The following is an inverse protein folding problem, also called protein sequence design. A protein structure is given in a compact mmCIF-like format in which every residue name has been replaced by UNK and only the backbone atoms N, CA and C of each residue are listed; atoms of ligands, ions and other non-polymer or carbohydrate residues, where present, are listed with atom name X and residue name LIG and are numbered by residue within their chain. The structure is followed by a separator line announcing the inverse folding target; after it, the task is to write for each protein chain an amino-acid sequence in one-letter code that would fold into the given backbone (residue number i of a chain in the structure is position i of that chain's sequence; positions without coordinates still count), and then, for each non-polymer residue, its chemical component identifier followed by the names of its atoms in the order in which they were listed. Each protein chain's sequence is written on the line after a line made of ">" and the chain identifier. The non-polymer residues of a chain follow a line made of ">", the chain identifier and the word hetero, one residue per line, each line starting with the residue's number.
data_IF_141129595023
#
_entry.id   IF_141129595023
#
_cell.length_a   1.000
_cell.length_b   1.000
_cell.length_c   1.000
_cell.angle_alpha   90.00
_cell.angle_beta   90.00
_cell.angle_gamma   90.00
#
_symmetry.space_group_name_H-M   'P 1'
#
loop_
_entity.id
_entity.type
_entity.pdbx_description
1 polymer ?
#
# COMPACT_ATOMS: atom_id res chain seq x y z
N UNK A 1 18.60 16.12 -2.29
CA UNK A 1 17.81 14.96 -1.70
C UNK A 1 17.48 13.88 -2.88
N UNK A 2 17.59 13.15 -2.05
CA UNK A 2 17.91 11.67 -3.08
C UNK A 2 16.30 11.21 -2.41
N UNK A 3 14.92 11.35 -3.63
CA UNK A 3 13.88 10.83 -2.36
C UNK A 3 13.75 9.18 -3.10
N UNK A 4 12.73 8.99 -2.49
CA UNK A 4 12.33 7.39 -2.46
C UNK A 4 10.94 7.55 -3.34
N UNK A 5 11.13 7.12 -4.46
CA UNK A 5 9.79 7.36 -5.65
C UNK A 5 8.78 6.11 -5.73
N UNK A 6 7.59 6.31 -5.11
CA UNK A 6 6.65 5.35 -5.55
C UNK A 6 5.62 5.85 -6.61
N UNK A 7 6.02 5.29 -7.59
CA UNK A 7 5.24 5.34 -8.84
C UNK A 7 5.10 4.71 -10.04
N UNK A 8 4.43 5.04 -11.09
CA UNK A 8 4.72 4.26 -12.72
C UNK A 8 5.37 5.09 -13.72
N UNK A 9 4.89 5.93 -13.53
CA UNK A 9 5.50 7.30 -14.59
C UNK A 9 6.92 7.25 -14.04
N UNK A 10 7.51 6.88 -15.69
CA UNK A 10 9.21 7.15 -15.54
C UNK A 10 9.14 8.48 -16.39
N UNK A 11 10.11 9.26 -15.97
CA UNK A 11 10.79 10.28 -16.28
C UNK A 11 11.62 10.56 -17.14
N UNK A 12 12.21 10.77 -18.47
CA UNK A 12 13.11 10.37 -19.39
C UNK A 12 14.78 10.60 -18.76
N UNK A 13 14.84 12.01 -18.21
CA UNK A 13 15.91 12.41 -17.41
C UNK A 13 15.78 12.16 -15.73
N UNK A 14 15.51 11.18 -15.42
CA UNK A 14 15.74 10.69 -14.29
C UNK A 14 16.13 8.74 -14.45
N UNK A 15 17.06 8.43 -13.47
CA UNK A 15 17.41 7.11 -13.01
C UNK A 15 16.67 6.60 -12.24
N UNK A 16 15.70 5.12 -12.26
CA UNK A 16 15.48 4.72 -11.18
C UNK A 16 16.15 3.60 -10.97
N UNK A 17 16.31 3.68 -9.50
CA UNK A 17 17.44 2.16 -8.84
C UNK A 17 16.35 1.54 -8.23
N UNK A 18 16.16 -0.27 -8.05
CA UNK A 18 15.50 -0.51 -7.46
C UNK A 18 15.79 -1.04 -6.10
N UNK A 19 14.94 -0.24 -5.17
CA UNK A 19 15.19 -0.56 -4.02
C UNK A 19 14.53 -1.62 -2.81
N UNK A 20 13.22 -1.67 -3.11
CA UNK A 20 12.02 -1.87 -2.00
C UNK A 20 11.10 -2.67 -2.96
N UNK A 21 10.63 -4.20 -2.47
CA UNK A 21 9.33 -4.24 -3.09
C UNK A 21 8.15 -4.69 -1.71
N UNK A 22 6.68 -3.80 -2.41
CA UNK A 22 5.65 -3.60 -1.42
C UNK A 22 5.38 -4.64 -1.75
N UNK A 23 4.04 -5.15 -0.89
CA UNK A 23 2.46 -5.29 -1.29
C UNK A 23 1.06 -4.78 -0.09
N UNK A 24 0.42 -4.24 -0.76
CA UNK A 24 -0.82 -3.51 -0.08
C UNK A 24 -1.64 -4.78 0.03
N UNK A 25 -2.26 -4.91 1.07
CA UNK A 25 -3.00 -5.98 2.04
C UNK A 25 -4.72 -5.20 2.20
N UNK A 26 -5.40 -5.98 1.74
CA UNK A 26 -6.77 -5.81 2.54
C UNK A 26 -7.00 -6.17 4.42
N UNK A 27 -7.33 -5.27 5.35
CA UNK A 27 -7.02 -5.54 6.30
C UNK A 27 -8.39 -5.19 7.25
N UNK A 28 -9.10 -5.57 8.33
CA UNK A 28 -10.17 -5.76 8.81
C UNK A 28 -9.40 -5.68 10.68
N UNK A 29 -10.41 -5.01 11.31
CA UNK A 29 -10.01 -5.39 12.73
C UNK A 29 -10.37 -6.45 12.98
N UNK A 30 -10.09 -7.74 14.14
CA UNK A 30 -10.20 -8.76 14.19
C UNK A 30 -11.15 -9.28 14.78
N UNK A 31 -11.81 -8.42 15.50
CA UNK A 31 -13.42 -8.63 16.34
C UNK A 31 -14.63 -7.71 15.23
N UNK A 32 -14.13 -7.13 14.04
CA UNK A 32 -15.25 -7.04 12.96
C UNK A 32 -16.00 -7.73 12.64
N UNK A 33 -17.35 -7.20 12.11
CA UNK A 33 -17.90 -8.82 11.59
C UNK A 33 -17.27 -9.20 10.15
N UNK A 34 -15.99 -8.16 9.44
CA UNK A 34 -15.88 -8.72 8.13
C UNK A 34 -14.04 -9.69 8.56
N UNK A 35 -14.20 -9.91 9.57
CA UNK A 35 -13.11 -11.07 9.84
C UNK A 35 -13.51 -12.16 10.29
N UNK A 36 -14.48 -12.72 9.38
CA UNK A 36 -15.30 -14.18 9.36
C UNK A 36 -14.76 -15.33 8.28
N UNK A 37 -14.48 -13.84 7.46
CA UNK A 37 -13.36 -14.83 6.22
C UNK A 37 -11.94 -14.45 5.79
N UNK A 38 -11.37 -15.32 5.61
CA UNK A 38 -9.99 -15.18 5.04
C UNK A 38 -9.47 -14.60 3.62
N UNK A 39 -11.15 -15.04 2.25
CA UNK A 39 -10.72 -14.71 1.27
C UNK A 39 -12.19 -14.01 1.03
N UNK A 40 -12.02 -12.88 0.00
CA UNK A 40 -12.97 -12.48 -0.90
C UNK A 40 -12.94 -12.07 -2.28
N UNK A 41 -13.86 -12.15 -3.21
CA UNK A 41 -13.37 -11.59 -4.49
C UNK A 41 -13.27 -10.08 -4.53
N UNK A 42 -13.04 -9.66 -5.59
CA UNK A 42 -13.06 -8.16 -5.82
C UNK A 42 -14.34 -7.53 -5.93
N UNK A 43 -15.45 -8.36 -6.80
CA UNK A 43 -16.80 -7.91 -6.61
C UNK A 43 -16.85 -7.74 -5.02
N UNK A 44 -16.76 -8.61 -3.85
CA UNK A 44 -17.24 -8.78 -2.68
C UNK A 44 -17.14 -7.15 -2.09
N UNK A 45 -15.78 -6.93 -2.93
CA UNK A 45 -15.58 -5.14 -2.32
C UNK A 45 -16.67 -4.12 -2.12
N UNK A 46 -17.56 -4.35 -3.52
CA UNK A 46 -18.27 -3.15 -3.67
C UNK A 46 -19.10 -3.55 -2.31
N UNK A 47 -19.84 -4.33 -1.65
CA UNK A 47 -20.64 -4.24 -0.41
C UNK A 47 -19.97 -4.37 0.66
N UNK A 48 -18.45 -3.95 0.70
CA UNK A 48 -17.67 -3.51 1.72
C UNK A 48 -17.41 -2.35 2.28
N UNK A 49 -17.78 -1.61 3.42
CA UNK A 49 -17.04 -0.29 3.48
C UNK A 49 -15.60 -0.22 3.86
N UNK A 50 -15.20 0.82 3.27
CA UNK A 50 -13.54 0.72 2.93
C UNK A 50 -13.67 2.22 3.36
N UNK A 51 -11.80 1.99 4.14
CA UNK A 51 -11.27 3.53 4.50
C UNK A 51 -10.05 3.33 4.00
N UNK A 52 -9.55 4.18 3.13
CA UNK A 52 -8.44 4.30 1.94
C UNK A 52 -7.30 5.56 2.38
N UNK A 53 -6.61 5.55 1.95
CA UNK A 53 -5.34 6.80 2.07
C UNK A 53 -6.05 7.94 0.67
N UNK A 54 -5.51 8.98 1.10
CA UNK A 54 -6.06 10.43 0.04
C UNK A 54 -5.61 10.50 -1.11
N UNK A 55 -6.40 10.93 -1.62
CA UNK A 55 -5.71 11.07 -3.29
C UNK A 55 -4.89 11.92 -3.71
N UNK A 56 -3.92 11.32 -4.41
CA UNK A 56 -2.48 11.22 -5.10
C UNK A 56 -1.49 10.53 -3.76
N UNK A 57 -2.08 9.65 -2.97
CA UNK A 57 -1.25 8.58 -2.06
C UNK A 57 -0.80 7.25 -3.48
N UNK A 58 0.40 6.95 -4.05
CA UNK A 58 1.03 5.64 -4.13
C UNK A 58 0.00 4.40 -3.66
N UNK A 59 -0.26 4.52 -2.56
CA UNK A 59 -1.24 3.61 -2.21
C UNK A 59 -2.89 3.37 -2.63
N UNK A 60 -3.46 4.67 -2.89
CA UNK A 60 -4.58 4.41 -3.68
C UNK A 60 -4.67 4.68 -5.13
N UNK A 61 -3.32 4.79 -6.06
CA UNK A 61 -2.99 4.59 -7.10
C UNK A 61 -2.78 3.40 -7.47
N UNK A 62 -2.20 2.86 -6.72
CA UNK A 62 -1.64 0.72 -6.66
C UNK A 62 -3.33 0.02 -6.98
N UNK A 63 -3.84 0.51 -6.14
CA UNK A 63 -5.45 -0.20 -5.45
C UNK A 63 -6.55 0.03 -6.49
N UNK A 64 -6.49 1.14 -7.21
CA UNK A 64 -7.32 1.72 -8.52
C UNK A 64 -7.40 0.92 -9.50
N UNK A 65 -5.44 0.54 -9.47
CA UNK A 65 -5.41 0.21 -10.94
C UNK A 65 -5.34 -1.36 -10.62
N UNK A 66 -5.51 -1.81 -9.48
CA UNK A 66 -5.54 -3.23 -9.32
C UNK A 66 -7.36 -3.94 -9.91
N UNK A 67 -8.34 -2.49 -9.33
CA UNK A 67 -9.36 -2.76 -9.49
C UNK A 67 -9.85 -2.64 -10.97
N UNK A 68 -8.93 -1.70 -11.80
CA UNK A 68 -9.38 -1.53 -13.09
C UNK A 68 -9.09 -2.71 -14.35
N UNK A 69 -7.97 -3.34 -13.59
CA UNK A 69 -7.66 -4.90 -14.26
C UNK A 69 -8.90 -5.76 -13.98
N UNK A 70 -9.35 -5.65 -12.96
CA UNK A 70 -11.10 -6.31 -12.61
C UNK A 70 -12.21 -5.63 -13.35
N UNK A 71 -12.17 -4.98 -14.15
CA UNK A 71 -13.42 -4.13 -14.69
C UNK A 71 -14.15 -3.02 -13.59
N UNK A 72 -13.46 -2.79 -12.43
CA UNK A 72 -14.10 -2.35 -11.58
C UNK A 72 -13.68 -0.75 -11.06
N UNK A 73 -14.49 -0.06 -10.83
CA UNK A 73 -14.14 1.73 -10.62
C UNK A 73 -14.39 2.13 -9.42
N UNK A 74 -13.13 2.86 -8.77
CA UNK A 74 -13.35 3.63 -7.23
C UNK A 74 -14.56 4.14 -7.13
N UNK A 75 -15.14 4.66 -7.58
CA UNK A 75 -16.07 5.66 -7.74
C UNK A 75 -17.58 4.55 -7.32
N UNK A 76 -17.82 3.27 -7.80
CA UNK A 76 -18.87 2.21 -7.59
C UNK A 76 -18.75 1.87 -5.89
N UNK A 77 -17.91 2.00 -5.34
CA UNK A 77 -17.25 1.38 -3.64
C UNK A 77 -17.95 2.31 -2.81
N UNK A 78 -18.21 2.01 -1.67
CA UNK A 78 -18.66 2.61 -0.66
C UNK A 78 -17.00 3.27 0.65
N UNK A 79 -16.38 3.86 0.09
CA UNK A 79 -15.79 4.51 1.05
C UNK A 79 -16.17 5.14 2.10
N UNK A 80 -16.01 5.33 3.28
CA UNK A 80 -16.55 5.66 4.16
C UNK A 80 -15.62 7.23 4.44
N UNK A 81 -14.38 6.82 4.35
CA UNK A 81 -12.65 8.08 4.25
C UNK A 81 -11.83 7.89 3.51
N UNK A 82 -11.17 8.99 3.26
CA UNK A 82 -10.12 9.21 2.93
C UNK A 82 -9.54 9.69 4.05
N UNK A 83 -7.78 8.94 4.70
CA UNK A 83 -7.00 9.53 5.64
C UNK A 83 -5.38 10.07 5.27
N UNK A 84 -4.99 10.54 5.51
CA UNK A 84 -4.00 10.97 4.59
C UNK A 84 -2.39 10.45 5.86
N UNK A 85 -2.62 9.21 6.28
CA UNK A 85 -1.95 8.51 6.77
C UNK A 85 -2.29 6.78 7.22
N UNK A 86 -1.54 5.70 7.05
CA UNK A 86 -1.62 4.68 7.65
C UNK A 86 -2.09 4.17 9.18
N UNK A 87 -1.55 4.94 9.90
CA UNK A 87 -1.40 5.19 11.71
C UNK A 87 -2.97 5.65 11.80
N UNK A 88 -3.56 6.93 11.27
CA UNK A 88 -5.46 7.10 11.00
C UNK A 88 -5.72 5.99 10.27
N UNK A 89 -5.59 5.30 9.35
CA UNK A 89 -6.47 3.96 8.84
C UNK A 89 -6.22 3.23 10.33
N UNK A 90 -5.63 2.71 10.94
CA UNK A 90 -5.49 1.47 11.80
C UNK A 90 -6.46 1.62 12.45
N UNK A 91 -6.32 3.69 13.69
CA UNK A 91 -6.97 3.83 14.46
C UNK A 91 -8.74 4.12 13.77
N UNK A 92 -8.95 3.98 12.53
CA UNK A 92 -10.32 4.05 12.21
C UNK A 92 -10.88 2.57 12.28
N UNK A 93 -9.90 1.61 11.88
CA UNK A 93 -10.13 0.17 12.08
C UNK A 93 -10.65 -0.28 13.52
N UNK A 94 -9.93 0.40 14.40
CA UNK A 94 -10.38 -0.31 15.67
C UNK A 94 -11.51 0.39 16.19
N UNK A 95 -12.44 1.23 15.81
CA UNK A 95 -13.69 1.74 15.94
C UNK A 95 -14.68 1.45 14.87
N UNK A 96 -14.46 0.92 13.81
CA UNK A 96 -15.66 1.16 13.09
C UNK A 96 -15.27 -0.43 11.91
N UNK A 97 -16.22 -0.55 11.42
CA UNK A 97 -16.94 -2.79 11.14
C UNK A 97 -16.22 -1.78 9.73
N UNK A 98 -15.19 -1.88 8.91
CA UNK A 98 -14.43 -1.45 7.61
C UNK A 98 -13.80 -2.25 7.09
N UNK A 99 -12.96 -2.13 5.72
CA UNK A 99 -12.14 -2.69 5.77
C UNK A 99 -11.03 -1.34 5.08
N UNK A 100 -9.52 -1.47 5.37
CA UNK A 100 -8.58 -0.96 5.22
C UNK A 100 -7.89 -1.65 3.90
N UNK A 101 -7.21 -0.48 2.98
CA UNK A 101 -6.01 -1.18 1.91
C UNK A 101 -4.88 -0.07 1.98
N UNK A 102 -3.72 -1.33 2.90
CA UNK A 102 -2.39 -0.56 3.22
C UNK A 102 -1.76 -1.46 2.58
N UNK A 103 -0.47 -0.81 3.06
CA UNK A 103 0.86 -1.61 3.12
C UNK A 103 1.06 -2.80 4.48
N UNK A 104 1.41 -4.06 3.57
CA UNK A 104 2.14 -5.35 4.72
C UNK A 104 2.70 -4.68 5.69
N UNK A 105 4.08 -3.76 5.04
CA UNK A 105 4.87 -3.78 6.16
C UNK A 105 4.63 -3.09 7.53
N UNK A 106 3.85 -1.73 7.04
CA UNK A 106 3.13 -1.17 7.72
C UNK A 106 2.30 -1.18 8.72
N UNK A 107 1.61 -2.36 8.89
CA UNK A 107 0.40 -3.45 9.59
C UNK A 107 1.19 -4.53 10.42
N UNK A 108 2.39 -4.58 10.22
CA UNK A 108 3.34 -5.81 10.79
C UNK A 108 3.08 -6.24 12.14
N UNK A 109 3.47 -5.02 13.03
CA UNK A 109 2.84 -5.50 14.42
C UNK A 109 1.79 -5.42 14.80
N UNK A 110 0.62 -5.29 14.22
CA UNK A 110 -0.68 -5.48 14.65
C UNK A 110 -1.31 -7.14 14.17
N UNK A 111 -0.76 -7.15 13.13
CA UNK A 111 -0.45 -8.36 12.57
C UNK A 111 -0.50 -9.24 13.57
N UNK A 112 0.66 -9.21 13.97
CA UNK A 112 1.39 -10.01 15.17
C UNK A 112 0.95 -10.36 16.24
N UNK A 113 0.91 -9.06 16.99
CA UNK A 113 -0.20 -8.70 17.87
C UNK A 113 -1.84 -9.30 17.91
N UNK A 114 -1.99 -9.56 16.70
CA UNK A 114 -3.78 -10.15 16.10
C UNK A 114 -4.64 -9.05 16.41
N UNK A 115 -4.49 -7.91 16.31
CA UNK A 115 -5.28 -6.81 16.12
C UNK A 115 -6.06 -6.54 14.89
N UNK A 116 -5.21 -6.36 13.92
CA UNK A 116 -5.90 -7.18 12.58
C UNK A 116 -5.17 -8.10 11.50
N UNK A 117 -6.33 -8.27 11.24
CA UNK A 117 -6.42 -9.24 10.11
C UNK A 117 -6.46 -9.42 8.34
N UNK A 118 -5.39 -9.91 7.97
CA UNK A 118 -5.39 -9.81 6.67
C UNK A 118 -6.73 -10.56 6.03
N UNK A 119 -7.39 -9.81 4.85
CA UNK A 119 -8.24 -10.69 3.93
C UNK A 119 -7.94 -11.00 2.63
N UNK A 120 -8.14 -11.77 2.53
CA UNK A 120 -7.22 -12.10 1.10
C UNK A 120 -8.18 -11.60 -0.29
N UNK A 121 -7.62 -10.37 -1.61
CA UNK A 121 -8.59 -10.40 -2.56
C UNK A 121 -8.07 -11.42 -3.52
N UNK A 122 -8.80 -12.17 -3.87
CA UNK A 122 -8.87 -13.35 -4.92
C UNK A 122 -8.74 -13.05 -6.47
N UNK A 123 -7.37 -12.69 -6.68
CA UNK A 123 -6.92 -12.84 -8.04
C UNK A 123 -6.29 -11.30 -7.89
N UNK A 124 -6.36 -10.93 -7.10
CA UNK A 124 -6.28 -8.91 -7.40
C UNK A 124 -4.44 -8.75 -6.32
N UNK A 125 -3.78 -9.83 -6.74
CA UNK A 125 -2.19 -8.95 -6.10
C UNK A 125 -2.24 -7.49 -6.51
N UNK A 126 -1.74 -6.71 -5.51
CA UNK A 126 -1.68 -5.09 -5.19
C UNK A 126 0.60 -5.29 -4.85
N UNK A 127 0.97 -5.50 -5.95
CA UNK A 127 2.80 -5.37 -5.92
C UNK A 127 2.38 -4.22 -6.27
N UNK A 128 4.04 -3.59 -5.48
CA UNK A 128 4.48 -2.28 -5.56
C UNK A 128 5.80 -2.13 -5.74
N UNK A 129 6.80 -1.11 -6.76
CA UNK A 129 8.37 -1.12 -5.83
C UNK A 129 8.61 0.11 -6.07
N UNK A 130 9.60 0.56 -4.70
CA UNK A 130 9.74 1.25 -4.59
C UNK A 130 11.43 1.94 -4.80
N UNK A 131 11.85 3.21 -5.58
CA UNK A 131 12.86 3.48 -6.11
C UNK A 131 13.51 4.44 -5.92
N UNK A 132 14.53 4.47 -5.61
CA UNK A 132 15.59 5.85 -5.82
C UNK A 132 15.40 6.21 -7.10
N UNK A 133 15.46 7.29 -6.99
CA UNK A 133 15.04 8.57 -8.29
C UNK A 133 16.22 9.50 -8.23
N UNK A 134 17.07 9.77 -9.28
CA UNK A 134 18.21 10.57 -9.03
C UNK A 134 18.35 11.32 -10.78
N UNK A 135 18.45 12.12 -11.06
CA UNK A 135 18.80 13.36 -12.02
C UNK A 135 19.96 12.37 -13.21
N UNK A 136 19.72 11.73 -14.08
CA UNK A 136 20.62 11.65 -15.06
C UNK A 136 22.38 11.83 -15.00
N UNK A 137 23.23 11.79 -14.94
CA UNK A 137 24.30 11.98 -15.01
C UNK A 137 24.97 12.51 -13.57
N UNK A 138 24.03 12.83 -12.45
CA UNK A 138 24.47 13.47 -11.20
C UNK A 138 25.02 11.71 -10.20
N UNK A 139 25.50 10.92 -11.14
CA UNK A 139 25.72 9.40 -10.24
C UNK A 139 27.05 9.60 -9.20
N UNK A 140 26.40 10.13 -7.94
CA UNK A 140 27.90 9.89 -6.94
C UNK A 140 27.86 10.50 -6.08
N UNK A 141 29.25 10.71 -4.50
CA UNK A 141 29.08 10.72 -3.86
C UNK A 141 27.87 9.96 -2.34
N UNK A 142 27.56 10.63 -1.69
CA UNK A 142 26.89 11.40 -0.80
C UNK A 142 25.41 9.93 -0.90
N UNK A 143 24.90 10.14 -2.07
CA UNK A 143 23.73 9.89 -3.21
C UNK A 143 24.23 7.85 -2.81
N UNK A 144 25.05 7.73 -3.28
CA UNK A 144 25.31 6.63 -3.67
C UNK A 144 25.92 5.80 -2.16
N UNK A 145 26.61 6.46 -1.16
CA UNK A 145 26.70 5.83 0.30
C UNK A 145 25.35 5.71 1.04
N UNK A 146 24.29 6.53 0.76
CA UNK A 146 22.77 6.56 1.40
C UNK A 146 22.01 5.22 0.76
N UNK A 147 22.24 5.53 -0.54
CA UNK A 147 21.80 3.90 -1.17
C UNK A 147 22.43 2.72 -0.68
N UNK A 148 23.65 2.40 -0.31
CA UNK A 148 24.32 1.02 -0.39
C UNK A 148 23.35 0.86 1.13
N UNK A 149 23.81 1.84 2.09
CA UNK A 149 23.11 2.13 3.27
C UNK A 149 21.78 1.45 3.51
N UNK A 150 20.64 1.81 2.57
CA UNK A 150 19.43 1.49 2.76
C UNK A 150 19.08 0.65 2.39
N UNK A 151 19.88 0.10 1.27
CA UNK A 151 20.21 -1.22 0.71
C UNK A 151 20.13 -2.64 1.63
N UNK A 152 21.27 -2.49 2.19
CA UNK A 152 21.81 -3.28 3.65
C UNK A 152 20.53 -3.41 4.50
N UNK A 153 19.94 -2.24 4.80
CA UNK A 153 18.97 -2.33 6.06
C UNK A 153 17.46 -2.97 6.00
N UNK A 154 17.30 -2.47 4.01
CA UNK A 154 15.85 -3.03 3.80
C UNK A 154 15.80 -4.65 3.85
N UNK A 155 16.96 -5.33 3.99
CA UNK A 155 16.86 -6.73 3.91
C UNK A 155 16.09 -7.46 5.67
N UNK A 156 16.66 -6.32 6.22
CA UNK A 156 16.37 -6.61 7.80
C UNK A 156 14.83 -6.03 8.05
N UNK A 157 14.29 -5.70 7.44
CA UNK A 157 12.53 -5.33 7.42
C UNK A 157 11.74 -6.38 6.85
#
# INVERSE_FOLDING_TARGET
>A
ALPIFEGIFRLPNLKYTPFLQDELVAVVHTQSKLAVTDEITPEDLLNIPLVLRERGSGTLDVFERALLQHNLKLSSFNVLMYLGSTESIKLFLEHTDCMGIVSIRSVHKELVAGNLRVVEIKGMPMLREFNFVQLQGQEGGLSQVFMRFAGHHSKSL
#
